data_IF_237336821037
#
_entry.id   IF_237336821037
#
_cell.length_a   1.000
_cell.length_b   1.000
_cell.length_c   1.000
_cell.angle_alpha   90.00
_cell.angle_beta   90.00
_cell.angle_gamma   90.00
#
_symmetry.space_group_name_H-M   'P 1'
#
loop_
_entity.id
_entity.type
_entity.pdbx_description
1 polymer ?
#
# COMPACT_ATOMS: atom_id res chain seq x y z
N UNK A 1 1.81 14.47 -5.09
CA UNK A 1 1.30 13.27 -4.53
C UNK A 1 1.10 13.00 -5.94
N UNK A 2 1.78 11.23 -6.03
CA UNK A 2 1.71 10.35 -6.94
C UNK A 2 0.76 9.12 -6.75
N UNK A 3 -0.25 9.05 -7.23
CA UNK A 3 -1.25 7.76 -7.11
C UNK A 3 -0.54 6.72 -7.86
N UNK A 4 -0.53 5.37 -6.89
CA UNK A 4 -0.25 4.22 -8.06
C UNK A 4 -1.39 3.14 -8.05
N UNK A 5 -2.38 2.65 -9.27
CA UNK A 5 -2.84 1.74 -9.16
C UNK A 5 -2.86 0.52 -9.48
N UNK A 6 -3.02 -0.40 -9.01
CA UNK A 6 -2.99 -2.01 -9.05
C UNK A 6 -4.13 -3.07 -8.97
N UNK A 7 -4.24 -3.87 -10.05
CA UNK A 7 -5.39 -5.24 -9.87
C UNK A 7 -4.78 -6.25 -9.25
N UNK A 8 -5.42 -6.38 -7.96
CA UNK A 8 -5.48 -7.38 -7.23
C UNK A 8 -5.72 -9.09 -7.35
N UNK A 9 -5.36 -9.62 -7.65
CA UNK A 9 -5.73 -11.06 -7.91
C UNK A 9 -4.73 -12.17 -7.60
N UNK A 10 -4.23 -12.03 -6.03
CA UNK A 10 -4.01 -13.28 -5.29
C UNK A 10 -2.02 -12.86 -5.40
N UNK A 11 -1.28 -12.06 -6.20
CA UNK A 11 -0.21 -11.68 -5.83
C UNK A 11 0.40 -10.38 -5.55
N UNK A 12 0.45 -10.52 -4.04
CA UNK A 12 0.89 -9.49 -3.06
C UNK A 12 2.29 -9.04 -3.87
N UNK A 13 3.29 -10.04 -4.31
CA UNK A 13 4.83 -9.62 -4.96
C UNK A 13 4.50 -8.20 -5.74
N UNK A 14 3.38 -8.36 -6.50
CA UNK A 14 3.43 -7.51 -7.92
C UNK A 14 3.35 -5.43 -6.92
N UNK A 15 2.06 -5.42 -6.23
CA UNK A 15 1.99 -5.04 -5.17
C UNK A 15 3.36 -4.10 -4.38
N UNK A 16 4.03 -5.01 -4.03
CA UNK A 16 5.65 -4.86 -3.04
C UNK A 16 6.55 -4.09 -4.55
N UNK A 17 6.73 -5.09 -5.40
CA UNK A 17 7.70 -4.97 -5.87
C UNK A 17 7.73 -4.12 -7.28
N UNK A 18 6.63 -4.25 -7.43
CA UNK A 18 5.75 -3.24 -9.02
C UNK A 18 5.12 -1.93 -8.44
N UNK A 19 5.35 -1.65 -7.35
CA UNK A 19 4.21 -0.35 -6.53
C UNK A 19 5.28 0.13 -5.44
N UNK A 20 5.56 -0.08 -3.96
CA UNK A 20 6.05 0.09 -3.32
C UNK A 20 7.31 0.65 -3.27
N UNK A 21 7.86 -0.54 -3.91
CA UNK A 21 9.24 -0.66 -4.32
C UNK A 21 9.76 0.82 -4.89
N UNK A 22 9.02 1.32 -6.53
CA UNK A 22 9.25 2.32 -7.29
C UNK A 22 9.53 3.86 -5.84
N UNK A 23 8.54 3.49 -5.12
CA UNK A 23 8.48 5.27 -4.08
C UNK A 23 10.00 4.92 -3.52
N UNK A 24 10.47 3.44 -2.70
CA UNK A 24 11.50 3.35 -2.35
C UNK A 24 12.63 3.43 -3.03
N UNK A 25 12.62 3.09 -4.25
CA UNK A 25 14.03 3.73 -5.34
C UNK A 25 13.70 4.64 -5.48
N UNK A 26 13.25 5.69 -5.98
CA UNK A 26 12.36 7.20 -6.06
C UNK A 26 12.28 7.16 -7.43
N UNK A 27 11.96 6.61 -8.20
CA UNK A 27 11.38 6.42 -9.73
C UNK A 27 10.27 7.16 -9.86
N UNK A 28 9.56 7.40 -8.21
CA UNK A 28 8.35 8.31 -8.03
C UNK A 28 8.76 9.30 -6.97
N UNK A 29 8.16 10.15 -7.45
CA UNK A 29 8.06 11.55 -5.92
C UNK A 29 9.21 11.52 -4.99
N UNK A 30 10.30 11.73 -5.75
CA UNK A 30 11.42 12.06 -4.81
C UNK A 30 11.53 13.12 -4.08
N UNK A 31 10.68 14.34 -4.48
CA UNK A 31 10.31 15.11 -3.65
C UNK A 31 9.13 15.22 -2.62
N UNK A 32 8.33 14.29 -2.73
CA UNK A 32 6.96 14.46 -2.16
C UNK A 32 7.36 13.18 -0.86
N UNK A 33 6.88 13.74 1.01
CA UNK A 33 6.74 13.11 1.44
C UNK A 33 5.62 12.29 1.39
N UNK A 34 4.65 12.37 0.81
CA UNK A 34 3.25 11.49 0.84
C UNK A 34 2.79 10.96 -0.76
N UNK A 35 2.40 9.45 -0.56
CA UNK A 35 2.01 9.07 -1.84
C UNK A 35 0.77 8.43 -2.02
N UNK A 36 0.55 7.84 -2.83
CA UNK A 36 -0.72 6.87 -2.33
C UNK A 36 -1.01 5.58 -3.36
N UNK A 37 -1.82 4.17 -2.55
CA UNK A 37 -1.18 3.28 -3.38
C UNK A 37 -2.97 2.52 -3.81
N UNK A 38 -3.76 2.55 -4.75
CA UNK A 38 -4.99 2.29 -4.57
C UNK A 38 -4.92 0.67 -5.74
N UNK A 39 -5.89 0.18 -4.42
CA UNK A 39 -6.00 -1.10 -5.07
C UNK A 39 -7.19 -1.63 -5.22
N UNK A 40 -7.47 -2.71 -6.77
CA UNK A 40 -9.05 -2.96 -6.88
C UNK A 40 -9.01 -4.59 -6.77
N UNK A 41 -9.80 -5.31 -5.71
CA UNK A 41 -9.85 -6.54 -5.13
C UNK A 41 -11.01 -6.86 -6.15
N UNK A 42 -10.99 -7.72 -7.29
CA UNK A 42 -11.70 -8.12 -7.94
C UNK A 42 -12.32 -9.93 -7.62
N UNK A 43 -11.34 -10.31 -6.97
CA UNK A 43 -11.59 -11.65 -6.40
C UNK A 43 -11.68 -12.00 -5.26
N UNK A 44 -12.07 -13.06 -4.30
CA UNK A 44 -11.51 -13.63 -3.19
C UNK A 44 -12.00 -12.52 -1.92
N UNK A 45 -11.58 -13.00 -0.64
CA UNK A 45 -12.52 -11.83 0.17
C UNK A 45 -11.50 -11.11 0.52
N UNK A 46 -11.88 -9.65 0.70
CA UNK A 46 -11.25 -8.58 0.75
C UNK A 46 -10.24 -8.15 1.76
N UNK A 47 -11.28 -8.56 3.05
CA UNK A 47 -10.81 -8.28 4.68
C UNK A 47 -9.37 -9.43 4.77
N UNK A 48 -9.17 -10.48 4.28
CA UNK A 48 -8.42 -11.29 4.02
C UNK A 48 -7.05 -11.07 3.56
N UNK A 49 -7.50 -10.27 2.47
CA UNK A 49 -6.94 -10.02 1.01
C UNK A 49 -5.50 -8.52 1.80
N UNK A 50 -6.20 -7.82 2.33
CA UNK A 50 -6.29 -6.45 3.06
C UNK A 50 -4.92 -6.46 3.84
N UNK A 51 -5.91 -7.27 5.16
CA UNK A 51 -4.95 -8.21 6.04
C UNK A 51 -3.27 -8.57 5.89
N UNK A 52 -3.55 -9.62 4.91
CA UNK A 52 -2.53 -10.19 4.70
C UNK A 52 -1.54 -9.11 3.68
N UNK A 53 -1.70 -8.27 2.87
CA UNK A 53 -1.19 -7.04 2.15
C UNK A 53 -0.44 -6.44 3.53
N UNK A 54 -1.13 -6.12 4.24
CA UNK A 54 -0.58 -5.25 5.46
C UNK A 54 0.35 -5.58 6.01
N UNK A 55 -0.04 -7.44 6.57
CA UNK A 55 1.63 -7.83 6.97
C UNK A 55 2.46 -7.95 6.30
N UNK A 56 2.59 -7.99 4.99
CA UNK A 56 3.90 -7.70 3.74
C UNK A 56 4.06 -6.93 3.84
N UNK A 57 3.33 -5.70 3.81
CA UNK A 57 3.60 -4.45 3.98
C UNK A 57 4.54 -3.57 4.58
N UNK A 58 4.45 -4.06 6.10
CA UNK A 58 4.85 -3.43 7.38
C UNK A 58 6.31 -4.17 7.47
N UNK A 59 6.66 -5.11 6.76
CA UNK A 59 7.87 -5.75 7.00
C UNK A 59 8.56 -5.08 5.55
N UNK A 60 8.04 -4.89 4.58
CA UNK A 60 9.20 -4.22 3.26
C UNK A 60 9.71 -2.84 3.30
N UNK A 61 10.79 -3.02 3.57
CA UNK A 61 11.66 -1.44 4.15
C UNK A 61 10.46 -0.44 4.96
N UNK A 62 10.71 -0.81 6.06
CA UNK A 62 9.90 0.41 7.07
C UNK A 62 10.73 1.08 7.55
N UNK A 63 10.21 1.93 7.93
CA UNK A 63 10.80 3.05 8.44
C UNK A 63 10.36 3.40 10.01
N UNK A 64 11.22 4.13 10.54
CA UNK A 64 10.50 4.73 12.19
C UNK A 64 9.11 5.19 12.12
N UNK A 65 8.26 4.28 12.96
CA UNK A 65 7.07 4.78 12.90
C UNK A 65 5.84 3.52 12.05
N UNK A 66 6.48 2.79 11.67
CA UNK A 66 5.64 2.16 10.83
C UNK A 66 4.48 1.27 11.57
N UNK A 67 5.10 0.79 12.76
CA UNK A 67 4.05 -0.08 13.83
C UNK A 67 2.78 0.32 14.00
N UNK A 68 2.99 2.08 14.16
CA UNK A 68 1.52 2.41 14.70
C UNK A 68 1.14 3.21 13.74
N UNK A 69 1.87 3.17 12.80
CA UNK A 69 0.63 3.43 11.35
C UNK A 69 0.28 2.42 10.40
N UNK A 70 0.73 1.13 10.45
CA UNK A 70 0.14 0.71 10.26
C UNK A 70 -1.27 -0.05 10.18
N UNK A 71 -1.43 0.41 11.30
CA UNK A 71 -3.14 -0.01 12.43
C UNK A 71 -3.75 1.13 11.78
N UNK A 72 -3.37 2.46 11.18
CA UNK A 72 -4.14 3.27 10.72
C UNK A 72 -5.41 3.20 9.62
N UNK A 73 -6.44 3.69 9.68
CA UNK A 73 -6.99 3.55 8.20
C UNK A 73 -6.60 5.08 7.91
N UNK A 74 -7.18 4.52 6.31
CA UNK A 74 -7.48 6.45 5.37
C UNK A 74 -8.95 6.88 5.69
N UNK A 75 -9.08 7.75 6.26
CA UNK A 75 -10.19 8.82 6.33
C UNK A 75 -11.64 7.26 6.95
N UNK A 76 -11.41 6.91 7.45
CA UNK A 76 -12.08 5.57 8.18
C UNK A 76 -12.27 4.60 6.99
N UNK A 77 -11.78 4.60 5.46
CA UNK A 77 -12.36 3.89 5.29
C UNK A 77 -12.04 2.29 5.50
N UNK A 78 -12.53 1.54 5.37
CA UNK A 78 -12.55 -0.07 5.96
C UNK A 78 -11.23 -0.93 5.55
N UNK A 79 -11.43 -0.86 4.20
CA UNK A 79 -10.41 -2.18 3.80
C UNK A 79 -9.23 -0.51 3.17
N UNK A 80 -8.77 -0.29 3.92
CA UNK A 80 -7.74 0.82 3.59
C UNK A 80 -6.64 0.51 5.13
N UNK A 81 -5.13 1.16 4.73
CA UNK A 81 -3.69 0.85 6.09
C UNK A 81 -3.51 1.98 5.54
N UNK A 82 -2.48 2.58 6.34
CA UNK A 82 -1.37 3.69 6.07
C UNK A 82 -0.04 2.93 6.21
N UNK A 83 1.46 3.04 5.79
CA UNK A 83 2.70 3.01 5.92
C UNK A 83 3.77 3.68 5.88
N UNK A 84 4.87 3.75 6.21
CA UNK A 84 6.35 4.20 6.32
C UNK A 84 7.04 3.59 5.83
N UNK A 85 7.74 3.75 4.64
CA UNK A 85 9.05 3.47 4.18
C UNK A 85 10.40 3.81 4.34
N UNK A 86 11.62 3.61 4.36
CA UNK A 86 12.68 4.29 4.57
C UNK A 86 13.05 3.73 2.77
N UNK A 87 13.56 5.13 1.78
CA UNK A 87 13.71 5.26 0.31
C UNK A 87 15.31 4.83 0.31
N UNK A 88 15.72 4.93 -0.49
CA UNK A 88 17.28 4.01 -0.74
C UNK A 88 17.96 5.59 -0.46
N UNK A 89 17.96 6.70 -0.17
CA UNK A 89 18.09 7.80 0.43
C UNK A 89 18.14 8.54 1.52
N UNK A 90 17.45 6.73 2.09
CA UNK A 90 17.49 7.22 3.90
C UNK A 90 16.39 8.15 4.23
N UNK A 91 15.87 9.13 2.82
CA UNK A 91 14.29 9.69 3.36
C UNK A 91 13.19 8.85 3.86
N UNK A 92 12.34 9.16 4.68
CA UNK A 92 11.24 8.12 4.63
C UNK A 92 9.84 8.83 3.47
N UNK A 93 9.03 7.79 3.18
CA UNK A 93 7.86 8.27 2.49
C UNK A 93 6.73 7.80 3.26
N UNK A 94 5.29 8.48 3.43
CA UNK A 94 4.75 8.12 3.69
C UNK A 94 3.52 7.40 2.88
N UNK A 95 2.92 6.40 2.78
CA UNK A 95 2.09 5.88 1.81
C UNK A 95 0.08 5.36 2.01
N UNK A 96 -0.55 5.93 1.75
CA UNK A 96 -2.00 5.66 1.81
C UNK A 96 -2.60 4.64 1.09
N UNK A 97 -2.91 3.57 1.93
CA UNK A 97 -3.11 2.20 0.72
C UNK A 97 -5.09 2.61 0.84
N UNK A 98 -5.45 2.45 -0.07
CA UNK A 98 -6.65 2.35 -0.15
C UNK A 98 -7.38 1.06 -1.22
N UNK A 99 -8.58 0.65 -1.20
CA UNK A 99 -8.80 -1.06 -1.70
C UNK A 99 -9.96 -0.60 -1.96
N UNK A 100 -10.45 -0.54 -3.12
CA UNK A 100 -11.76 -1.16 -3.88
C UNK A 100 -12.10 -2.31 -3.92
N UNK A 101 -13.22 -2.65 -3.23
CA UNK A 101 -13.98 -4.19 -3.45
C UNK A 101 -14.78 -4.16 -4.30
N UNK A 102 -14.63 -4.69 -5.60
CA UNK A 102 -15.58 -5.01 -6.76
C UNK A 102 -16.00 -6.47 -6.96
N UNK A 103 -15.48 -7.61 -6.09
CA UNK A 103 -16.06 -9.16 -5.79
C UNK A 103 -17.53 -9.08 -6.19
N UNK A 104 -18.26 -7.75 -5.33
CA UNK A 104 -19.49 -7.83 -5.15
C UNK A 104 -20.19 -7.34 -6.68
N UNK A 105 -19.80 -6.49 -7.79
CA UNK A 105 -19.68 -6.15 -8.89
C UNK A 105 -19.40 -7.68 -10.29
N UNK A 106 -19.04 -8.58 -9.60
CA UNK A 106 -19.03 -9.35 -10.52
C UNK A 106 -19.18 -10.80 -10.24
N UNK A 107 -20.80 -10.28 -10.20
CA UNK A 107 -21.93 -11.53 -10.20
C UNK A 107 -22.51 -11.40 -11.38
#
# INVERSE_FOLDING_TARGET
MILECKKLEFTDKKYLEQGIKRFVELKYAEKDYFAGMLGFIIRGNAETIVRNLKKKVSEFHPAPGMAERIELRVLDHPLSFQSQHLRINEKPIHLYHLFFDFTVLAQ
#
